data_IF_725474660095
#
_entry.id   IF_725474660095
#
_cell.length_a   1.000
_cell.length_b   1.000
_cell.length_c   1.000
_cell.angle_alpha   90.00
_cell.angle_beta   90.00
_cell.angle_gamma   90.00
#
_symmetry.space_group_name_H-M   'P 1'
#
loop_
_entity.id
_entity.type
_entity.pdbx_description
1 polymer ?
#
# COMPACT_ATOMS: atom_id res chain seq x y z
N UNK A 1 -2.19 -13.78 3.66
CA UNK A 1 -1.36 -12.99 3.65
C UNK A 1 -1.76 -11.49 3.59
N UNK A 2 -0.96 -11.10 4.83
CA UNK A 2 -0.77 -9.62 5.06
C UNK A 2 -0.33 -8.30 4.40
N UNK A 3 0.59 -8.66 3.75
CA UNK A 3 1.64 -7.29 3.26
C UNK A 3 0.94 -7.41 1.44
N UNK A 4 1.32 -6.19 1.28
CA UNK A 4 0.74 -5.48 -0.51
C UNK A 4 2.38 -4.95 -0.67
N UNK A 5 2.42 -5.27 -1.54
CA UNK A 5 4.11 -4.15 -2.13
C UNK A 5 3.78 -3.47 -3.49
N UNK A 6 4.15 -2.44 -3.53
CA UNK A 6 3.54 -1.32 -4.18
C UNK A 6 5.14 -0.87 -5.22
N UNK A 7 4.94 -1.03 -6.51
CA UNK A 7 6.39 -0.33 -7.21
C UNK A 7 6.01 1.53 -7.36
N UNK A 8 6.86 1.86 -7.26
CA UNK A 8 6.56 3.52 -7.45
C UNK A 8 8.76 3.67 -8.37
N UNK A 9 7.96 5.30 -8.52
CA UNK A 9 9.64 5.77 -8.89
C UNK A 9 10.70 5.72 -7.58
N UNK A 10 11.79 5.29 -7.58
CA UNK A 10 12.59 6.02 -6.70
C UNK A 10 12.65 6.91 -6.31
N UNK A 11 12.89 7.55 -4.70
CA UNK A 11 12.71 9.00 -4.10
C UNK A 11 11.38 9.20 -4.29
N UNK A 12 10.05 8.42 -4.61
CA UNK A 12 8.55 8.82 -4.37
C UNK A 12 7.66 7.53 -3.23
N UNK A 13 9.01 7.08 -2.64
CA UNK A 13 7.72 5.93 -1.61
C UNK A 13 7.50 6.68 -0.80
N UNK A 14 7.72 7.66 0.28
CA UNK A 14 6.99 7.95 1.01
C UNK A 14 5.49 8.74 0.61
N UNK A 15 5.33 9.19 -0.74
CA UNK A 15 4.04 9.63 -1.67
C UNK A 15 3.17 8.54 -1.72
N UNK A 16 4.29 7.41 -2.24
CA UNK A 16 2.94 5.59 -2.62
C UNK A 16 2.85 5.73 -0.81
N UNK A 17 3.52 5.15 -0.25
CA UNK A 17 3.22 5.14 1.24
C UNK A 17 2.32 6.26 1.75
N UNK A 18 1.61 6.73 1.59
CA UNK A 18 0.67 7.92 2.19
C UNK A 18 -0.43 7.74 1.08
N UNK A 19 -0.58 7.34 -0.12
CA UNK A 19 -1.48 7.29 -0.93
C UNK A 19 -1.71 5.95 -0.37
N UNK A 20 -1.13 4.73 -0.40
CA UNK A 20 -2.07 3.29 -0.11
C UNK A 20 -2.71 3.17 1.14
N UNK A 21 -2.13 4.09 2.46
CA UNK A 21 -2.82 3.96 3.37
C UNK A 21 -3.77 5.07 3.57
N UNK A 22 -3.70 6.17 2.67
CA UNK A 22 -5.27 6.80 2.54
C UNK A 22 -6.24 5.74 1.74
N UNK A 23 -5.61 5.24 0.95
CA UNK A 23 -7.01 4.50 0.11
C UNK A 23 -7.17 3.62 0.55
N UNK A 24 -6.46 2.81 1.20
CA UNK A 24 -6.74 1.46 2.10
C UNK A 24 -8.06 1.82 3.21
N UNK A 25 -6.98 2.81 3.86
CA UNK A 25 -8.37 3.19 4.82
C UNK A 25 -9.77 3.48 4.58
N UNK A 26 -9.98 4.31 3.25
CA UNK A 26 -11.49 4.35 2.69
C UNK A 26 -12.06 3.00 2.02
N UNK A 27 -11.11 2.19 2.84
CA UNK A 27 -12.32 0.56 2.47
C UNK A 27 -12.11 -0.38 3.88
N UNK A 28 -11.79 0.24 4.81
CA UNK A 28 -11.79 0.33 6.07
C UNK A 28 -10.52 -1.04 6.26
N UNK A 29 -9.48 -1.15 5.52
CA UNK A 29 -8.20 -1.54 5.07
C UNK A 29 -7.49 -1.17 6.22
N UNK A 30 -7.04 -1.42 7.16
CA UNK A 30 -6.03 -0.78 8.00
C UNK A 30 -4.71 -1.34 8.31
N UNK A 31 -3.42 -0.63 8.48
CA UNK A 31 -2.13 -1.54 8.29
C UNK A 31 -0.92 -0.18 8.78
N UNK A 32 0.14 -0.66 8.39
CA UNK A 32 1.13 0.52 8.06
C UNK A 32 1.90 0.03 6.73
N UNK A 33 2.80 1.31 6.54
CA UNK A 33 3.52 1.30 4.94
C UNK A 33 5.04 1.26 5.55
N UNK A 34 5.83 -0.01 5.11
CA UNK A 34 7.44 0.27 5.74
C UNK A 34 7.96 0.83 4.33
N UNK A 35 8.57 2.57 4.47
CA UNK A 35 9.32 2.94 3.48
C UNK A 35 11.05 3.08 3.56
N UNK A 36 11.52 2.47 2.69
CA UNK A 36 13.01 2.29 2.16
C UNK A 36 13.12 3.73 1.47
N UNK A 37 14.24 4.31 2.03
CA UNK A 37 14.38 5.74 0.54
C UNK A 37 15.12 5.14 -0.67
N UNK A 38 14.80 5.43 -1.71
CA UNK A 38 15.39 5.03 -3.24
C UNK A 38 15.45 3.34 -3.35
N UNK A 39 14.32 2.98 -2.66
CA UNK A 39 14.29 1.81 -2.88
C UNK A 39 13.30 0.87 -4.18
N UNK A 40 12.65 2.39 -4.64
CA UNK A 40 11.83 2.19 -5.48
C UNK A 40 10.45 0.61 -5.33
N UNK A 41 10.32 0.76 -4.12
CA UNK A 41 9.07 -0.02 -3.54
C UNK A 41 8.56 0.36 -1.80
N UNK A 42 7.38 0.00 -1.85
CA UNK A 42 6.83 0.29 -0.72
C UNK A 42 5.93 -1.07 -0.42
N UNK A 43 6.12 -1.61 1.11
CA UNK A 43 5.40 -2.38 1.69
C UNK A 43 4.27 -2.02 2.80
N UNK A 44 3.16 -2.41 2.42
CA UNK A 44 1.94 -1.91 3.00
C UNK A 44 1.82 -3.55 4.01
N UNK A 45 1.49 -3.18 5.14
CA UNK A 45 1.50 -4.31 5.81
C UNK A 45 0.08 -4.37 6.50
N UNK A 46 -1.03 -4.90 6.31
CA UNK A 46 -2.45 -4.89 6.77
C UNK A 46 -2.58 -5.81 8.52
N UNK A 47 -2.93 -5.05 9.28
CA UNK A 47 -2.92 -5.52 10.72
C UNK A 47 -3.89 -7.28 10.36
N UNK A 48 -4.98 -6.97 9.50
CA UNK A 48 -5.90 -8.56 9.08
C UNK A 48 -5.14 -9.18 8.43
N UNK A 49 -4.74 -10.73 8.26
CA UNK A 49 -4.10 -11.28 7.29
C UNK A 49 -5.25 -11.36 5.96
N UNK A 50 -6.42 -10.71 5.88
CA UNK A 50 -7.34 -11.24 4.92
C UNK A 50 -7.53 -10.02 4.35
N UNK A 51 -7.22 -8.58 5.02
CA UNK A 51 -7.32 -7.53 4.39
C UNK A 51 -6.41 -6.99 2.88
N UNK A 52 -5.28 -7.82 2.93
CA UNK A 52 -4.05 -7.73 1.99
C UNK A 52 -4.87 -8.27 0.57
N UNK A 53 -5.57 -9.49 0.40
CA UNK A 53 -6.40 -10.36 -0.53
C UNK A 53 -7.62 -8.75 -0.97
N UNK A 54 -8.26 -8.54 0.30
CA UNK A 54 -9.69 -7.78 -0.23
C UNK A 54 -8.58 -6.50 -0.78
N UNK A 55 -8.04 -5.27 -0.48
CA UNK A 55 -7.52 -4.52 -0.67
C UNK A 55 -6.47 -4.95 -1.86
N UNK A 56 -6.27 -6.23 -2.58
CA UNK A 56 -6.08 -6.18 -4.04
C UNK A 56 -6.58 -6.32 -5.26
N UNK A 57 -8.16 -6.71 -4.22
CA UNK A 57 -9.27 -6.95 -5.06
C UNK A 57 -10.10 -5.72 -5.71
N UNK A 58 -10.23 -4.99 -4.60
CA UNK A 58 -11.21 -3.70 -4.34
C UNK A 58 -10.60 -3.04 -4.75
N UNK A 59 -9.56 -2.60 -4.53
CA UNK A 59 -8.57 -1.06 -5.00
C UNK A 59 -8.20 -1.34 -6.76
N UNK A 60 -8.60 -0.32 -7.30
CA UNK A 60 -8.54 -0.25 -8.64
C UNK A 60 -6.97 0.38 -8.92
N UNK A 61 -6.12 -1.00 -9.34
CA UNK A 61 -4.82 -0.70 -9.41
C UNK A 61 -4.81 0.55 -10.48
N UNK A 62 -5.52 1.06 -11.47
CA UNK A 62 -5.37 2.57 -12.14
C UNK A 62 -6.05 3.75 -11.39
N UNK A 63 -6.32 3.90 -10.11
CA UNK A 63 -6.54 4.89 -9.54
C UNK A 63 -4.92 5.27 -8.68
N UNK A 64 -4.16 4.66 -8.61
CA UNK A 64 -2.89 4.41 -8.13
C UNK A 64 -2.07 5.47 -8.92
N UNK A 65 -1.03 6.47 -8.23
CA UNK A 65 -1.17 8.04 -8.73
C UNK A 65 0.69 7.51 -8.98
#
# INVERSE_FOLDING_TARGET
MNKVVLYCRPGFEKECAAEITDKAAKREVFGFARVKENAGYVVFECYQPEDADKLVRELPFSSLI
#
